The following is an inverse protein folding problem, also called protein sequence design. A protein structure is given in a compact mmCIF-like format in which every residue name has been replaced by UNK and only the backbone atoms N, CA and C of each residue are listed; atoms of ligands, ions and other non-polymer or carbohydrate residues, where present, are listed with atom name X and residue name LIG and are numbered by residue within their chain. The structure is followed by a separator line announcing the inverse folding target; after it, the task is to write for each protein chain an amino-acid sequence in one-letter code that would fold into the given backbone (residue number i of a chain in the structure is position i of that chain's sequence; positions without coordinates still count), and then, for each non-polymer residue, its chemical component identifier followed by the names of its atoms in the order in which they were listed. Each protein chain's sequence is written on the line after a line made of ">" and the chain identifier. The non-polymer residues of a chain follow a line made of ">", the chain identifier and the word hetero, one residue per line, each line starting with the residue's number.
data_IF_718303057720
#
_entry.id   IF_718303057720
#
_cell.length_a   1.000
_cell.length_b   1.000
_cell.length_c   1.000
_cell.angle_alpha   90.00
_cell.angle_beta   90.00
_cell.angle_gamma   90.00
#
_symmetry.space_group_name_H-M   'P 1'
#
loop_
_entity.id
_entity.type
_entity.pdbx_description
1 polymer ?
#
# COMPACT_ATOMS: atom_id res chain seq x y z
N UNK A 1 30.34 -23.27 -31.28
CA UNK A 1 29.05 -22.97 -30.16
C UNK A 1 29.09 -23.82 -29.14
N UNK A 2 28.88 -23.28 -28.11
CA UNK A 2 28.56 -22.26 -27.34
C UNK A 2 28.99 -21.99 -25.82
N UNK A 3 29.88 -22.54 -25.43
CA UNK A 3 29.85 -22.29 -23.22
C UNK A 3 29.91 -20.95 -23.42
N UNK A 4 30.29 -19.97 -23.53
CA UNK A 4 30.23 -18.59 -23.56
C UNK A 4 29.01 -18.51 -22.92
N UNK A 5 28.06 -18.55 -24.42
CA UNK A 5 26.90 -17.91 -23.04
C UNK A 5 26.30 -18.94 -22.82
N UNK A 6 26.10 -19.48 -22.45
CA UNK A 6 25.87 -20.66 -21.12
C UNK A 6 26.26 -19.64 -19.67
N UNK A 7 27.69 -19.55 -19.95
CA UNK A 7 28.25 -18.80 -18.70
C UNK A 7 27.68 -17.33 -18.75
N UNK A 8 27.44 -16.37 -19.48
CA UNK A 8 26.75 -15.45 -19.63
C UNK A 8 25.24 -15.52 -19.36
N UNK A 9 24.89 -16.31 -19.45
CA UNK A 9 23.52 -16.16 -19.20
C UNK A 9 23.15 -16.43 -17.49
N UNK A 10 23.92 -17.76 -16.95
CA UNK A 10 24.36 -17.90 -15.36
C UNK A 10 24.85 -16.98 -15.13
N UNK A 11 25.46 -15.97 -15.00
CA UNK A 11 25.91 -15.34 -14.93
C UNK A 11 25.08 -13.85 -14.53
N UNK A 12 23.78 -13.75 -15.68
CA UNK A 12 22.98 -12.60 -15.57
C UNK A 12 22.05 -13.18 -14.55
N UNK A 13 21.54 -14.42 -14.37
CA UNK A 13 20.62 -14.90 -13.37
C UNK A 13 20.90 -14.32 -11.62
N UNK A 14 22.25 -15.05 -11.71
CA UNK A 14 22.97 -14.32 -10.29
C UNK A 14 22.48 -13.08 -9.95
N UNK A 15 22.26 -12.14 -10.51
CA UNK A 15 22.90 -10.75 -10.13
C UNK A 15 21.22 -10.06 -9.95
N UNK A 16 20.33 -10.52 -10.12
CA UNK A 16 18.72 -10.21 -10.08
C UNK A 16 18.64 -9.98 -8.64
N UNK A 17 18.87 -9.61 -7.42
CA UNK A 17 18.82 -9.15 -6.58
C UNK A 17 17.15 -9.04 -6.64
N UNK A 18 16.50 -9.19 -4.97
CA UNK A 18 15.64 -8.81 -5.00
C UNK A 18 15.24 -6.97 -5.00
N UNK A 19 14.58 -6.54 -5.94
CA UNK A 19 14.23 -4.90 -5.99
C UNK A 19 13.88 -4.63 -4.92
N UNK A 20 13.76 -3.94 -3.98
CA UNK A 20 12.89 -3.35 -2.78
C UNK A 20 11.94 -2.61 -3.46
N UNK A 21 10.98 -3.27 -3.28
CA UNK A 21 9.62 -2.72 -3.74
C UNK A 21 9.12 -1.12 -2.92
N UNK A 22 9.14 -0.01 -3.34
CA UNK A 22 9.48 1.18 -2.51
C UNK A 22 8.53 1.39 -1.50
N UNK A 23 7.05 0.57 -1.23
CA UNK A 23 6.01 0.52 -0.76
C UNK A 23 5.90 -1.05 -0.71
N UNK A 24 5.79 -1.11 1.28
CA UNK A 24 5.39 -2.28 1.63
C UNK A 24 3.79 -1.98 2.35
N UNK A 25 3.30 -3.12 2.15
CA UNK A 25 1.65 -3.13 2.80
C UNK A 25 1.45 -4.56 3.48
N UNK A 26 0.90 -4.58 5.07
CA UNK A 26 0.81 -5.22 5.78
C UNK A 26 -0.18 -4.93 6.46
N UNK A 27 -0.65 -6.53 6.66
CA UNK A 27 -0.69 -7.76 6.11
C UNK A 27 -1.45 -7.40 4.52
N UNK A 28 -0.84 -9.04 3.91
CA UNK A 28 -1.57 -9.00 2.53
C UNK A 28 -2.38 -9.35 2.45
N UNK A 29 -3.14 -9.92 3.31
CA UNK A 29 -4.50 -11.39 3.35
C UNK A 29 -5.01 -11.02 5.11
N UNK A 30 -5.94 -10.74 5.37
CA UNK A 30 -6.49 -10.63 6.54
C UNK A 30 -8.13 -11.31 6.25
N UNK A 31 -8.93 -12.09 7.55
CA UNK A 31 -10.20 -11.86 7.76
C UNK A 31 -10.51 -11.70 9.38
N UNK A 32 -11.63 -10.55 8.90
CA UNK A 32 -11.79 -10.04 10.49
C UNK A 32 -13.40 -10.40 10.86
N UNK A 33 -13.86 -10.68 11.67
CA UNK A 33 -15.23 -10.55 12.44
C UNK A 33 -15.49 -9.32 11.83
N UNK A 34 -16.63 -8.91 12.33
CA UNK A 34 -17.63 -8.00 12.35
C UNK A 34 -17.34 -7.07 13.87
N UNK A 35 -17.40 -5.84 13.80
CA UNK A 35 -16.89 -5.22 15.13
C UNK A 35 -15.26 -4.96 15.09
N UNK A 36 -14.53 -5.90 14.80
CA UNK A 36 -12.97 -6.24 15.27
C UNK A 36 -12.89 -4.80 14.86
N UNK A 37 -11.24 -4.37 15.47
CA UNK A 37 -10.72 -3.46 14.29
C UNK A 37 -9.52 -3.98 14.24
N UNK A 38 -9.15 -2.59 13.23
CA UNK A 38 -7.26 -3.58 12.22
C UNK A 38 -6.89 -2.11 11.94
N UNK A 39 -5.63 -2.27 11.90
CA UNK A 39 -4.51 -1.57 11.14
C UNK A 39 -4.09 -1.89 10.04
N UNK A 40 -4.51 -1.21 8.90
CA UNK A 40 -3.70 -1.72 7.69
C UNK A 40 -2.16 -0.88 7.33
N UNK A 41 -0.97 -1.33 8.09
CA UNK A 41 0.00 -0.67 7.56
C UNK A 41 0.95 -0.62 6.05
N UNK A 42 1.56 0.52 6.32
CA UNK A 42 2.01 1.02 4.89
C UNK A 42 3.17 1.91 5.08
N UNK A 43 4.01 1.26 4.57
CA UNK A 43 5.35 2.14 4.83
C UNK A 43 5.50 1.83 3.37
N UNK A 44 6.92 3.20 2.87
CA UNK A 44 7.75 3.61 1.66
C UNK A 44 9.67 4.13 2.17
N UNK A 45 10.08 3.96 1.17
CA UNK A 45 11.45 4.12 1.64
C UNK A 45 12.10 5.48 0.56
N UNK A 46 10.84 6.01 -0.39
CA UNK A 46 11.15 6.68 -1.70
C UNK A 46 10.92 8.12 -1.39
N UNK A 47 11.27 8.36 -0.09
CA UNK A 47 10.87 9.73 0.20
C UNK A 47 9.85 10.89 -0.36
N UNK A 48 8.51 9.85 -0.54
CA UNK A 48 7.72 10.40 -1.39
C UNK A 48 6.42 11.20 -0.15
N UNK A 49 6.70 12.45 -0.56
CA UNK A 49 5.15 13.31 0.20
C UNK A 49 4.09 13.21 0.20
N UNK A 50 4.00 12.92 -1.23
CA UNK A 50 2.33 12.78 -1.28
C UNK A 50 1.63 10.94 -1.13
N UNK A 51 0.51 10.13 -0.42
CA UNK A 51 0.26 9.55 -0.42
C UNK A 51 -0.96 9.00 0.05
N UNK A 52 -1.43 7.89 -0.57
CA UNK A 52 -3.04 7.47 -1.08
C UNK A 52 -3.64 6.16 -0.11
N UNK A 53 -4.14 6.33 -0.07
CA UNK A 53 -5.16 4.80 0.34
C UNK A 53 -6.29 4.91 -0.97
N UNK A 54 -6.64 3.77 -1.40
CA UNK A 54 -7.76 2.84 -2.36
C UNK A 54 -8.52 2.08 -2.16
N UNK A 55 -9.40 1.90 -2.05
CA UNK A 55 -10.11 -0.03 -1.75
C UNK A 55 -10.66 0.01 -3.65
N UNK A 56 -10.17 -0.98 -3.85
CA UNK A 56 -10.67 -1.81 -5.09
C UNK A 56 -12.09 -2.62 -5.06
N UNK A 57 -13.40 -2.33 -4.97
CA UNK A 57 -14.30 -3.14 -5.14
C UNK A 57 -14.87 -3.91 -6.58
N UNK A 58 -15.04 -4.93 -6.44
CA UNK A 58 -15.27 -5.72 -7.86
C UNK A 58 -16.11 -5.25 -9.10
N UNK A 59 -15.31 -4.70 -10.21
CA UNK A 59 -16.27 -3.69 -11.32
C UNK A 59 -16.09 -2.35 -11.07
N UNK A 60 -15.99 -1.64 -9.43
CA UNK A 60 -15.74 -0.17 -9.30
C UNK A 60 -14.61 0.46 -10.09
N UNK A 61 -13.25 0.23 -10.07
CA UNK A 61 -11.96 0.28 -10.46
C UNK A 61 -11.54 1.13 -8.93
N UNK A 62 -10.50 1.75 -8.96
CA UNK A 62 -10.20 2.71 -7.33
C UNK A 62 -11.07 3.49 -7.13
N UNK A 63 -11.30 3.68 -5.82
CA UNK A 63 -11.61 4.78 -5.25
C UNK A 63 -11.25 5.16 -3.91
N UNK A 64 -10.60 6.49 -3.99
CA UNK A 64 -9.95 7.14 -2.81
C UNK A 64 -10.51 7.05 -1.53
N UNK A 65 -9.77 6.34 -0.23
CA UNK A 65 -10.43 6.51 0.83
C UNK A 65 -10.03 8.31 1.87
N UNK A 66 -8.72 8.12 1.72
CA UNK A 66 -7.76 8.99 2.16
C UNK A 66 -6.60 9.17 1.29
N UNK A 67 -6.11 10.52 1.48
CA UNK A 67 -5.22 10.95 1.19
C UNK A 67 -3.93 12.08 1.89
N UNK A 68 -2.92 11.93 2.14
CA UNK A 68 -1.95 13.14 2.32
C UNK A 68 -0.78 13.49 2.08
N UNK A 69 -0.54 14.76 1.78
CA UNK A 69 0.58 15.91 1.22
C UNK A 69 1.54 15.95 1.53
N UNK A 70 1.74 15.81 2.88
CA UNK A 70 2.90 16.05 3.64
C UNK A 70 2.64 15.38 5.37
N UNK A 71 3.88 15.18 5.78
CA UNK A 71 3.40 15.00 7.46
C UNK A 71 2.63 15.54 8.18
N UNK A 72 1.29 15.65 9.19
CA UNK A 72 0.94 16.09 9.75
C UNK A 72 -0.98 16.14 8.61
N UNK A 73 -0.81 16.19 7.53
CA UNK A 73 -1.44 16.53 6.53
C UNK A 73 -2.13 15.28 5.85
N UNK A 74 -3.48 15.33 6.13
CA UNK A 74 -4.53 14.29 5.13
C UNK A 74 -5.87 14.68 5.25
N UNK A 75 -6.22 14.33 4.44
CA UNK A 75 -7.37 14.36 3.81
C UNK A 75 -8.36 13.34 3.48
N UNK A 76 -9.54 13.62 3.38
CA UNK A 76 -10.57 12.59 3.17
C UNK A 76 -10.40 12.30 1.28
N UNK A 77 -10.85 11.25 0.85
CA UNK A 77 -11.21 11.14 -0.17
C UNK A 77 -12.64 10.70 -0.58
N UNK A 78 -12.96 9.94 -1.54
CA UNK A 78 -14.21 9.75 -2.12
C UNK A 78 -15.42 8.90 -0.85
N UNK A 79 -14.35 8.37 -0.89
CA UNK A 79 -15.33 7.05 0.71
C UNK A 79 -14.47 6.86 1.35
N UNK A 80 -14.56 7.68 2.64
CA UNK A 80 -13.36 7.93 3.91
C UNK A 80 -14.51 7.28 5.11
N UNK A 81 -15.74 7.08 5.12
CA UNK A 81 -16.42 6.91 6.19
C UNK A 81 -16.30 5.42 6.66
N UNK A 82 -15.66 5.75 8.34
CA UNK A 82 -15.62 3.95 8.69
C UNK A 82 -14.33 4.01 8.52
N UNK A 83 -14.00 4.75 8.30
CA UNK A 83 -11.84 4.62 8.24
C UNK A 83 -11.64 5.61 9.00
N UNK A 84 -10.17 5.91 9.75
CA UNK A 84 -9.29 6.58 10.33
C UNK A 84 -7.85 6.30 9.82
N UNK A 85 -7.26 7.80 9.36
CA UNK A 85 -5.54 7.51 9.07
C UNK A 85 -4.51 8.40 9.81
N UNK A 86 -3.39 8.25 10.22
CA UNK A 86 -2.26 9.17 11.07
C UNK A 86 -1.11 9.20 9.79
N UNK A 87 -0.78 10.58 10.00
CA UNK A 87 0.60 10.43 8.84
C UNK A 87 1.76 11.38 10.20
N UNK A 88 2.50 10.49 11.02
CA UNK A 88 3.28 10.51 11.77
C UNK A 88 4.80 11.57 11.50
N UNK A 89 4.95 10.41 10.14
CA UNK A 89 6.36 10.90 9.42
C UNK A 89 5.79 10.67 7.86
N UNK A 90 7.31 10.86 7.07
CA UNK A 90 7.06 10.70 5.68
C UNK A 90 6.79 9.32 4.72
N UNK A 91 7.13 8.35 5.87
CA UNK A 91 7.63 7.08 5.52
C UNK A 91 5.95 6.01 5.62
N UNK A 92 5.33 6.35 6.74
CA UNK A 92 4.24 5.52 7.15
C UNK A 92 2.87 6.15 6.61
N UNK A 93 1.77 5.80 6.45
CA UNK A 93 0.48 6.18 6.69
C UNK A 93 -0.33 4.87 6.81
N UNK A 94 -0.87 4.49 8.15
CA UNK A 94 -1.51 3.65 8.55
C UNK A 94 -2.83 3.54 8.08
N UNK A 95 -3.70 2.93 8.21
CA UNK A 95 -5.27 3.29 7.86
C UNK A 95 -5.90 2.10 8.76
N UNK A 96 -6.64 2.41 9.78
CA UNK A 96 -7.16 2.51 10.66
C UNK A 96 -8.72 1.53 10.32
N UNK A 97 -9.59 0.49 10.62
CA UNK A 97 -10.56 0.10 10.80
C UNK A 97 -11.10 0.27 12.08
N UNK A 98 -12.01 0.78 12.65
CA UNK A 98 -12.44 0.91 14.01
C UNK A 98 -13.42 0.34 14.19
N UNK A 99 -13.87 -0.69 13.41
CA UNK A 99 -15.10 -1.55 13.52
C UNK A 99 -15.23 -1.92 12.30
N UNK A 100 -14.98 -3.27 12.09
CA UNK A 100 -15.24 -3.75 10.63
C UNK A 100 -16.27 -3.89 10.25
N UNK A 101 -17.22 -3.78 9.04
CA UNK A 101 -18.50 -4.21 8.97
C UNK A 101 -18.08 -4.99 7.61
N UNK A 102 -19.13 -5.45 7.01
CA UNK A 102 -19.23 -6.89 5.84
C UNK A 102 -18.86 -5.57 4.46
N UNK A 103 -19.24 -4.07 4.77
CA UNK A 103 -19.57 -3.31 3.25
C UNK A 103 -18.32 -2.53 2.82
N UNK A 104 -17.22 -3.03 4.12
CA UNK A 104 -15.60 -2.70 3.50
C UNK A 104 -14.38 -4.08 3.51
N UNK A 105 -15.17 -5.16 3.05
CA UNK A 105 -15.24 -6.13 2.50
C UNK A 105 -14.11 -5.65 0.88
N UNK A 106 -12.81 -5.88 0.83
CA UNK A 106 -12.55 -4.87 -0.36
C UNK A 106 -10.95 -5.23 -0.34
N UNK A 107 -10.46 -5.35 -1.62
CA UNK A 107 -8.95 -5.20 -1.83
C UNK A 107 -8.59 -3.46 -1.33
N UNK A 108 -7.33 -3.82 -0.32
CA UNK A 108 -7.08 -1.91 -0.53
C UNK A 108 -5.30 -1.89 -0.95
N UNK A 109 -5.39 -0.89 -1.44
CA UNK A 109 -4.19 -0.23 -2.08
C UNK A 109 -3.46 1.13 -1.74
N UNK A 110 -2.30 0.85 -1.53
CA UNK A 110 -1.58 2.40 -1.55
C UNK A 110 -0.56 2.53 -2.16
N UNK A 111 -0.86 3.54 -2.68
CA UNK A 111 0.08 4.57 -3.63
C UNK A 111 0.78 5.58 -2.98
N UNK A 112 2.05 6.08 -3.86
CA UNK A 112 2.38 7.41 -3.25
C UNK A 112 3.66 8.33 -4.29
N UNK A 113 3.74 9.47 -4.42
CA UNK A 113 4.43 10.30 -5.36
C UNK A 113 5.18 11.50 -4.65
N UNK A 114 6.09 11.70 -5.60
CA UNK A 114 6.80 13.19 -5.47
C UNK A 114 5.68 14.14 -5.90
N UNK A 115 6.00 15.89 -5.20
CA UNK A 115 5.32 16.80 -5.43
C UNK A 115 4.72 17.37 -7.10
#
# INVERSE_FOLDING_TARGET
>A
MSLGLLCCAAFSLLWAGPMNAGVTQTPKFHVLKTGQSMTLLCAQDMNHEYMYRYRQDPGKGLRLIYYSVAAALTDKGEVPNGYNVSRSNTEDFPLKLESAAPSQTSVYFWASSYS
#
